data_IF_300907373577
#
_entry.id   IF_300907373577
#
_cell.length_a   1.000
_cell.length_b   1.000
_cell.length_c   1.000
_cell.angle_alpha   90.00
_cell.angle_beta   90.00
_cell.angle_gamma   90.00
#
_symmetry.space_group_name_H-M   'P 1'
#
loop_
_entity.id
_entity.type
_entity.pdbx_description
1 polymer ?
#
# COMPACT_ATOMS: atom_id res chain seq x y z
N UNK A 1 -40.73 -37.03 3.43
CA UNK A 1 -41.52 -35.37 3.63
C UNK A 1 -40.61 -34.28 2.83
N UNK A 2 -41.24 -33.54 1.54
CA UNK A 2 -40.36 -32.52 0.94
C UNK A 2 -40.59 -31.10 1.58
N UNK A 3 -39.73 -30.22 1.44
CA UNK A 3 -40.52 -28.86 1.86
C UNK A 3 -39.18 -28.67 0.57
N UNK A 4 -39.77 -28.06 -0.88
CA UNK A 4 -38.77 -27.43 -2.13
C UNK A 4 -39.10 -26.37 -2.29
N UNK A 5 -38.28 -25.44 -2.25
CA UNK A 5 -38.67 -23.31 -2.76
C UNK A 5 -37.38 -22.92 -3.27
N UNK A 6 -37.29 -22.59 -4.10
CA UNK A 6 -36.14 -22.12 -4.86
C UNK A 6 -37.03 -20.65 -5.15
N UNK A 7 -35.84 -20.19 -6.50
CA UNK A 7 -35.63 -19.16 -7.11
C UNK A 7 -35.94 -17.95 -6.22
N UNK A 8 -34.67 -16.44 -6.53
CA UNK A 8 -34.07 -16.49 -7.74
C UNK A 8 -32.90 -14.88 -7.86
N UNK A 9 -32.17 -14.51 -8.68
CA UNK A 9 -31.13 -13.56 -8.47
C UNK A 9 -31.54 -12.20 -8.98
N UNK A 10 -31.37 -11.25 -8.68
CA UNK A 10 -31.50 -9.64 -9.27
C UNK A 10 -30.46 -9.05 -9.31
N UNK A 11 -29.89 -8.80 -10.33
CA UNK A 11 -28.97 -7.87 -11.23
C UNK A 11 -29.23 -6.60 -11.23
N UNK A 12 -28.70 -5.41 -10.91
CA UNK A 12 -29.59 -4.46 -10.60
C UNK A 12 -28.07 -3.56 -11.12
N UNK A 13 -27.58 -3.00 -12.27
CA UNK A 13 -26.72 -2.08 -13.40
C UNK A 13 -27.93 -0.75 -13.41
N UNK A 14 -27.46 0.15 -13.08
CA UNK A 14 -27.66 1.61 -13.09
C UNK A 14 -26.79 2.52 -13.67
N UNK A 15 -26.43 2.75 -15.17
CA UNK A 15 -25.33 4.16 -15.31
C UNK A 15 -26.36 5.22 -14.91
N UNK A 16 -26.07 6.23 -14.99
CA UNK A 16 -27.14 7.47 -15.55
C UNK A 16 -25.72 8.35 -16.37
N UNK A 17 -25.73 8.11 -17.67
CA UNK A 17 -24.80 9.37 -18.61
C UNK A 17 -25.84 10.38 -18.69
N UNK A 18 -25.21 11.77 -18.67
CA UNK A 18 -25.40 12.97 -19.43
C UNK A 18 -26.47 13.82 -20.25
N UNK A 19 -26.55 15.20 -19.79
CA UNK A 19 -26.84 16.27 -20.75
C UNK A 19 -26.25 17.24 -19.87
N UNK A 20 -24.98 18.01 -20.15
CA UNK A 20 -24.94 19.01 -21.24
C UNK A 20 -25.08 20.86 -20.74
N UNK A 21 -23.96 21.39 -20.86
CA UNK A 21 -24.15 22.95 -21.43
C UNK A 21 -22.77 23.50 -22.33
N UNK A 22 -22.90 23.05 -23.31
CA UNK A 22 -21.52 24.05 -23.68
C UNK A 22 -22.02 25.59 -23.92
N UNK A 23 -21.34 26.48 -23.62
CA UNK A 23 -21.45 28.03 -23.62
C UNK A 23 -20.38 28.38 -23.93
N UNK A 24 -19.81 28.46 -25.16
CA UNK A 24 -18.86 29.32 -25.84
C UNK A 24 -19.40 30.80 -26.14
N UNK A 25 -18.85 31.85 -25.87
CA UNK A 25 -18.58 32.88 -27.11
C UNK A 25 -18.29 34.65 -26.45
N UNK A 26 -17.91 35.61 -26.30
CA UNK A 26 -16.94 35.75 -27.27
C UNK A 26 -15.89 37.09 -26.71
N UNK A 27 -15.02 37.70 -26.98
CA UNK A 27 -14.23 38.75 -27.51
C UNK A 27 -14.64 39.93 -26.75
N UNK A 28 -13.40 40.63 -26.36
CA UNK A 28 -13.08 41.96 -26.58
C UNK A 28 -12.43 42.71 -25.66
N UNK A 29 -11.72 43.22 -25.63
CA UNK A 29 -10.30 43.89 -24.59
C UNK A 29 -10.48 45.38 -24.29
N UNK A 30 -9.46 45.74 -23.34
CA UNK A 30 -8.68 46.76 -23.00
C UNK A 30 -9.14 48.07 -22.10
N UNK A 31 -7.89 48.77 -21.59
CA UNK A 31 -7.57 49.85 -21.06
C UNK A 31 -8.37 49.93 -19.51
N UNK A 32 -7.47 50.24 -18.71
CA UNK A 32 -7.72 51.76 -17.58
C UNK A 32 -6.89 51.28 -16.04
N UNK A 33 -5.72 52.52 -16.01
CA UNK A 33 -4.98 52.10 -14.55
C UNK A 33 -5.88 53.70 -13.89
N UNK A 34 -5.77 52.79 -12.66
CA UNK A 34 -5.61 54.06 -11.84
C UNK A 34 -6.24 55.43 -11.52
N UNK A 35 -6.05 56.06 -10.29
CA UNK A 35 -6.21 55.85 -9.09
C UNK A 35 -6.57 55.95 -7.92
N UNK A 36 -6.16 56.38 -6.37
CA UNK A 36 -6.37 56.37 -5.26
C UNK A 36 -7.43 56.52 -4.76
N UNK A 37 -7.44 55.94 -2.82
CA UNK A 37 -8.56 56.08 -1.88
C UNK A 37 -8.20 55.82 -0.72
N UNK A 38 -7.15 56.27 0.18
CA UNK A 38 -7.01 54.79 1.34
C UNK A 38 -8.06 55.31 2.74
N UNK A 39 -7.94 54.44 3.82
CA UNK A 39 -7.86 55.04 4.74
C UNK A 39 -7.40 53.85 6.13
N UNK A 40 -6.65 54.42 7.10
CA UNK A 40 -6.18 54.19 7.64
C UNK A 40 -7.01 52.92 8.65
N UNK A 41 -6.79 51.68 9.33
CA UNK A 41 -6.46 51.76 10.83
C UNK A 41 -6.36 50.65 11.40
N UNK A 42 -4.56 50.22 12.15
CA UNK A 42 -4.82 49.54 13.45
C UNK A 42 -4.87 47.32 13.18
N UNK A 43 -4.07 47.59 13.70
CA UNK A 43 -3.27 45.96 13.94
C UNK A 43 -4.15 45.83 15.26
N UNK A 44 -4.66 44.24 15.31
CA UNK A 44 -4.04 43.60 16.21
C UNK A 44 -3.40 42.39 16.28
N UNK A 45 -1.70 42.10 16.56
CA UNK A 45 -1.03 40.75 16.20
C UNK A 45 -1.67 40.17 17.28
N UNK A 46 -2.51 38.94 16.82
CA UNK A 46 -2.06 37.39 17.19
C UNK A 46 -1.79 36.29 15.96
N UNK A 47 -0.46 35.46 16.98
CA UNK A 47 0.05 34.63 16.48
C UNK A 47 -1.02 33.42 16.44
N UNK A 48 -1.26 32.92 15.78
CA UNK A 48 -1.90 31.24 15.97
C UNK A 48 -0.10 30.29 15.99
N UNK A 49 0.50 29.94 17.24
CA UNK A 49 1.33 28.72 16.87
C UNK A 49 0.54 27.80 16.01
N UNK A 50 1.10 27.41 14.55
CA UNK A 50 0.68 26.47 13.71
C UNK A 50 1.12 24.88 14.44
N UNK A 51 0.67 24.56 15.20
CA UNK A 51 1.35 22.82 15.51
C UNK A 51 1.38 22.52 14.27
N UNK A 52 2.46 21.57 13.30
CA UNK A 52 2.57 20.76 12.48
C UNK A 52 1.57 19.76 12.11
N UNK A 53 0.04 20.42 11.80
CA UNK A 53 -0.72 19.60 11.30
C UNK A 53 -0.72 18.71 9.99
N UNK A 54 0.34 17.41 10.42
CA UNK A 54 0.64 16.36 10.06
C UNK A 54 -0.41 16.04 9.02
N UNK A 55 -0.95 16.16 7.46
CA UNK A 55 -1.98 15.94 6.54
C UNK A 55 -1.67 14.69 6.49
N UNK A 56 -2.70 14.18 7.11
CA UNK A 56 -3.25 12.29 6.79
C UNK A 56 -3.13 12.25 5.73
N UNK A 57 -2.35 11.57 5.13
CA UNK A 57 -2.25 11.26 3.31
C UNK A 57 -3.27 10.23 3.01
N UNK A 58 -4.16 10.11 2.66
CA UNK A 58 -5.12 9.30 2.12
C UNK A 58 -4.09 8.02 1.88
N UNK A 59 -4.69 6.94 1.99
CA UNK A 59 -4.06 5.52 1.46
C UNK A 59 -4.64 5.53 -0.15
N UNK A 60 -3.41 5.27 -0.79
CA UNK A 60 -3.70 5.38 -2.55
C UNK A 60 -4.12 4.60 -2.75
N UNK A 61 -5.10 4.42 -3.31
CA UNK A 61 -5.72 3.53 -3.83
C UNK A 61 -5.83 3.36 -5.82
N UNK A 62 -5.20 1.88 -5.82
CA UNK A 62 -4.53 1.67 -6.71
C UNK A 62 -5.40 1.39 -8.22
N UNK A 63 -6.81 1.42 -8.03
CA UNK A 63 -7.66 0.93 -8.97
C UNK A 63 -7.38 -0.29 -9.10
N UNK A 64 -8.52 -0.57 -10.81
CA UNK A 64 -8.23 -1.96 -11.49
C UNK A 64 -6.72 -2.08 -12.61
N UNK A 65 -6.56 -3.21 -12.79
CA UNK A 65 -5.82 -3.21 -13.90
C UNK A 65 -5.02 -2.69 -15.01
N UNK A 66 -4.15 -2.24 -15.80
CA UNK A 66 -2.90 -2.29 -14.96
C UNK A 66 -2.65 -0.99 -14.91
N UNK A 67 -2.27 -0.13 -13.58
CA UNK A 67 -1.73 1.26 -13.83
C UNK A 67 -0.80 1.25 -12.61
N UNK A 68 -0.28 -0.29 -12.08
CA UNK A 68 -0.07 -0.79 -11.21
C UNK A 68 1.71 -0.67 -11.07
N UNK A 69 2.18 -0.38 -12.43
CA UNK A 69 4.07 0.22 -12.51
C UNK A 69 4.24 1.38 -11.81
N UNK A 70 3.92 2.56 -12.13
CA UNK A 70 4.54 3.90 -11.89
C UNK A 70 4.36 4.29 -10.64
N UNK A 71 2.98 4.20 -9.82
CA UNK A 71 3.05 4.37 -8.35
C UNK A 71 3.48 3.86 -7.75
N UNK A 72 3.49 2.40 -8.33
CA UNK A 72 4.26 1.19 -6.80
C UNK A 72 5.69 1.40 -6.95
N UNK A 73 6.63 1.98 -8.19
CA UNK A 73 7.85 2.08 -8.28
C UNK A 73 8.17 3.72 -7.51
N UNK A 74 7.19 4.11 -7.82
CA UNK A 74 7.64 5.72 -6.86
C UNK A 74 7.38 5.58 -5.61
N UNK A 75 6.38 4.54 -4.84
CA UNK A 75 6.21 4.67 -3.22
C UNK A 75 7.56 3.70 -3.12
N UNK A 76 7.77 2.85 -3.62
CA UNK A 76 8.72 1.86 -2.70
C UNK A 76 10.49 2.32 -3.32
N UNK A 77 10.37 3.63 -4.24
CA UNK A 77 11.23 4.24 -4.45
C UNK A 77 11.20 5.38 -3.31
N UNK A 78 10.30 5.75 -3.27
CA UNK A 78 10.37 7.38 -2.17
C UNK A 78 10.50 6.34 -0.58
N UNK A 79 10.41 4.85 -0.59
CA UNK A 79 10.78 3.92 1.45
C UNK A 79 12.25 4.07 1.44
N UNK A 80 12.51 4.09 -0.51
CA UNK A 80 14.22 3.31 -0.47
C UNK A 80 15.33 4.90 -0.06
N UNK A 81 14.66 5.57 -0.54
CA UNK A 81 14.75 7.42 -0.22
C UNK A 81 15.08 7.82 1.13
N UNK A 82 13.86 7.09 1.95
CA UNK A 82 14.36 7.63 3.52
C UNK A 82 14.79 6.20 4.37
N UNK A 83 15.87 5.34 3.83
CA UNK A 83 16.94 4.63 3.83
C UNK A 83 15.90 2.89 4.27
N UNK A 84 14.91 2.78 3.90
CA UNK A 84 14.14 1.47 4.47
C UNK A 84 14.97 0.57 2.94
N UNK A 85 15.15 -0.51 3.33
CA UNK A 85 15.28 -1.68 2.47
C UNK A 85 14.46 -2.16 2.22
N UNK A 86 13.41 -1.72 1.60
CA UNK A 86 12.14 -1.77 1.39
C UNK A 86 12.24 -3.26 0.01
N UNK A 87 11.56 -4.52 0.43
CA UNK A 87 11.24 -5.51 -0.33
C UNK A 87 10.20 -5.74 -0.86
N UNK A 88 10.18 -6.01 -2.47
CA UNK A 88 9.42 -6.08 -3.25
C UNK A 88 9.43 -7.38 -3.96
N UNK A 89 8.16 -8.04 -4.42
CA UNK A 89 7.90 -9.17 -5.06
C UNK A 89 8.69 -9.00 -6.80
N UNK A 90 9.78 -9.65 -7.19
CA UNK A 90 10.43 -8.90 -8.50
C UNK A 90 9.43 -9.54 -9.37
N UNK A 91 8.65 -11.18 -9.11
CA UNK A 91 7.72 -11.28 -10.25
C UNK A 91 6.56 -11.95 -9.12
N UNK A 92 5.15 -11.89 -9.42
CA UNK A 92 4.31 -12.34 -8.34
C UNK A 92 3.88 -14.35 -8.95
N UNK A 93 3.85 -15.03 -8.12
CA UNK A 93 3.65 -16.40 -8.62
C UNK A 93 2.43 -16.23 -9.65
N UNK A 94 2.31 -17.16 -10.31
CA UNK A 94 0.81 -17.82 -11.08
C UNK A 94 -0.15 -17.81 -10.41
N UNK A 95 -1.13 -16.75 -11.05
CA UNK A 95 -2.56 -16.56 -10.58
C UNK A 95 -2.78 -15.75 -9.26
N UNK A 96 -1.83 -14.96 -9.32
CA UNK A 96 -1.79 -14.02 -8.21
C UNK A 96 -1.86 -12.48 -8.67
N UNK A 97 -3.20 -11.62 -7.66
CA UNK A 97 -3.05 -10.56 -8.59
C UNK A 97 -3.00 -9.31 -6.93
N UNK A 98 -2.04 -8.17 -7.47
CA UNK A 98 -1.96 -7.11 -6.13
C UNK A 98 -3.56 -6.48 -6.25
N UNK A 99 -3.38 -6.40 -4.86
CA UNK A 99 -4.70 -5.84 -4.39
C UNK A 99 -5.05 -4.49 -4.14
N UNK A 100 -3.43 -3.92 -3.51
CA UNK A 100 -3.24 -2.37 -2.93
C UNK A 100 -2.06 -2.73 -2.45
N UNK A 101 -1.47 -1.91 -1.68
CA UNK A 101 -0.23 -1.16 -0.94
C UNK A 101 0.00 0.06 -0.96
N UNK A 102 0.76 0.04 -0.45
CA UNK A 102 1.41 1.73 -0.11
C UNK A 102 2.82 1.92 1.36
N UNK A 103 3.23 3.35 0.79
CA UNK A 103 4.03 3.31 2.12
C UNK A 103 3.90 4.89 2.88
N UNK A 104 4.03 4.46 3.93
CA UNK A 104 3.69 5.66 5.24
C UNK A 104 5.28 6.00 5.68
N UNK A 105 5.79 7.16 5.55
CA UNK A 105 7.20 7.62 6.34
C UNK A 105 7.15 7.69 7.95
N UNK A 106 5.87 7.92 8.80
CA UNK A 106 6.46 8.13 10.22
C UNK A 106 4.59 7.47 10.98
N UNK A 107 5.04 6.66 11.59
CA UNK A 107 5.45 5.50 11.47
C UNK A 107 6.07 5.18 9.97
N UNK A 108 7.32 4.67 9.84
CA UNK A 108 7.61 4.10 7.92
C UNK A 108 6.92 2.47 8.51
N UNK A 109 6.36 2.58 7.04
CA UNK A 109 5.56 1.17 6.90
C UNK A 109 4.89 1.17 5.69
N UNK A 110 5.85 0.19 5.48
CA UNK A 110 5.18 -0.35 3.98
C UNK A 110 4.15 -1.49 4.14
N UNK A 111 3.33 -1.83 2.99
CA UNK A 111 2.06 -2.54 2.94
C UNK A 111 1.89 -2.77 1.43
N UNK A 112 1.58 -4.26 1.41
CA UNK A 112 1.05 -4.82 0.18
C UNK A 112 0.11 -5.87 0.45
N UNK A 113 -0.88 -5.66 -0.64
CA UNK A 113 -1.89 -6.92 -0.49
C UNK A 113 -2.14 -7.51 -1.86
N UNK A 114 -2.16 -8.81 -1.78
CA UNK A 114 -2.34 -10.20 -3.24
C UNK A 114 -3.33 -11.08 -2.76
N UNK A 115 -4.42 -11.10 -3.72
CA UNK A 115 -4.94 -12.35 -3.99
C UNK A 115 -4.20 -13.46 -4.58
N UNK A 116 -4.08 -14.63 -3.38
CA UNK A 116 -3.39 -16.06 -4.46
C UNK A 116 -4.40 -16.69 -4.45
N UNK A 117 -4.30 -17.74 -5.45
CA UNK A 117 -5.32 -18.95 -5.49
C UNK A 117 -5.74 -19.55 -4.40
N UNK A 118 -5.01 -19.63 -3.32
CA UNK A 118 -5.41 -20.43 -2.09
C UNK A 118 -5.67 -19.50 -0.66
N UNK A 119 -5.62 -17.80 -1.39
CA UNK A 119 -6.55 -17.09 -0.09
C UNK A 119 -5.36 -15.72 -0.25
N UNK A 120 -6.00 -14.77 0.93
CA UNK A 120 -5.53 -13.33 0.50
C UNK A 120 -4.05 -13.75 1.57
N UNK A 121 -3.40 -12.77 0.93
CA UNK A 121 -1.93 -12.46 1.35
C UNK A 121 -1.42 -11.19 1.73
N UNK A 122 -0.69 -11.05 2.64
CA UNK A 122 -0.25 -9.56 3.08
C UNK A 122 1.40 -9.53 3.59
N UNK A 123 1.52 -8.38 2.59
CA UNK A 123 3.00 -8.18 3.12
C UNK A 123 3.50 -6.70 3.81
N UNK A 124 3.94 -7.08 5.02
CA UNK A 124 4.03 -5.90 5.78
C UNK A 124 5.24 -5.72 6.04
N UNK A 125 6.14 -4.17 5.93
CA UNK A 125 7.36 -4.09 6.43
C UNK A 125 7.34 -2.75 7.68
N UNK A 126 8.00 -3.41 8.79
CA UNK A 126 7.95 -1.94 9.38
C UNK A 126 9.16 -1.62 10.45
N UNK A 127 9.42 -0.84 11.26
CA UNK A 127 10.70 -0.70 12.01
C UNK A 127 11.00 -1.73 12.90
N UNK A 128 12.06 -1.87 13.15
CA UNK A 128 12.69 -2.83 14.39
C UNK A 128 12.64 -3.94 14.00
N UNK A 129 12.43 -5.21 14.52
CA UNK A 129 13.02 -7.01 14.50
C UNK A 129 11.39 -7.79 14.75
N UNK A 130 11.50 -8.90 14.61
CA UNK A 130 10.22 -9.54 14.30
C UNK A 130 9.51 -9.45 15.67
N UNK A 131 10.67 -10.01 16.65
CA UNK A 131 10.08 -9.59 18.53
C UNK A 131 9.21 -8.49 18.48
N UNK A 132 9.95 -7.29 18.18
CA UNK A 132 9.02 -6.15 17.95
C UNK A 132 7.80 -5.53 17.53
N UNK A 133 7.73 -6.28 16.13
CA UNK A 133 6.93 -6.08 15.03
C UNK A 133 5.37 -7.00 15.87
N UNK A 134 5.71 -8.61 16.33
CA UNK A 134 4.74 -9.33 15.91
C UNK A 134 4.32 -9.28 17.46
N UNK A 135 5.42 -8.90 18.63
CA UNK A 135 5.49 -8.88 19.94
C UNK A 135 3.76 -8.40 20.35
N UNK A 136 3.08 -7.62 19.79
CA UNK A 136 1.55 -7.51 20.13
C UNK A 136 0.67 -8.65 19.82
N UNK A 137 0.92 -9.14 18.81
CA UNK A 137 -0.07 -10.56 18.46
C UNK A 137 -0.17 -11.80 19.69
N UNK A 138 -1.00 -11.62 20.05
CA UNK A 138 -1.17 -13.11 20.55
C UNK A 138 -1.77 -14.08 19.86
N UNK A 139 -1.24 -15.55 20.59
CA UNK A 139 -1.53 -16.18 19.65
C UNK A 139 -0.36 -16.59 18.53
N UNK A 140 0.45 -16.16 18.42
CA UNK A 140 1.23 -17.14 17.37
C UNK A 140 1.87 -18.32 18.27
N UNK A 141 1.89 -19.12 17.41
CA UNK A 141 2.61 -20.23 17.61
C UNK A 141 3.90 -20.35 16.81
N UNK A 142 5.09 -20.47 17.67
CA UNK A 142 6.36 -20.46 16.68
C UNK A 142 6.42 -21.77 15.93
N UNK A 143 6.96 -22.52 14.84
CA UNK A 143 7.31 -23.20 13.64
C UNK A 143 8.33 -23.50 13.51
N UNK A 144 9.05 -24.44 12.29
CA UNK A 144 10.04 -24.54 11.73
C UNK A 144 10.76 -23.12 11.28
N UNK A 145 11.43 -22.63 11.07
CA UNK A 145 12.25 -21.39 10.66
C UNK A 145 12.13 -22.07 8.59
N UNK A 146 11.98 -21.21 8.18
CA UNK A 146 11.91 -21.35 6.67
C UNK A 146 13.49 -20.90 5.71
N UNK A 147 14.16 -21.96 5.43
CA UNK A 147 15.84 -21.31 5.05
C UNK A 147 15.33 -21.11 2.85
N UNK A 148 15.56 -20.04 3.13
CA UNK A 148 15.80 -19.08 1.85
C UNK A 148 16.84 -18.25 1.21
N UNK A 149 18.00 -19.17 1.73
CA UNK A 149 19.66 -19.00 1.99
C UNK A 149 19.58 -18.89 -0.03
N UNK A 150 18.94 -19.95 -0.48
CA UNK A 150 19.26 -20.03 -2.25
C UNK A 150 18.69 -18.86 -3.28
N UNK A 151 17.94 -18.38 -2.72
CA UNK A 151 16.84 -16.98 -2.98
C UNK A 151 17.97 -15.23 -2.15
N UNK A 152 18.58 -16.07 -1.74
CA UNK A 152 19.54 -14.76 -1.23
C UNK A 152 19.24 -13.83 0.54
N UNK A 153 17.88 -14.56 0.88
CA UNK A 153 17.33 -13.60 2.12
C UNK A 153 17.72 -15.08 3.18
N UNK A 154 18.48 -16.13 3.15
CA UNK A 154 18.63 -16.49 4.25
C UNK A 154 17.31 -17.38 5.09
N UNK A 155 17.46 -17.10 6.40
CA UNK A 155 16.65 -18.35 6.90
C UNK A 155 15.13 -16.79 7.34
N UNK A 156 13.94 -17.28 7.95
CA UNK A 156 12.62 -16.83 7.87
C UNK A 156 12.54 -17.32 9.00
N UNK A 157 12.00 -16.59 9.90
CA UNK A 157 10.90 -17.17 11.34
C UNK A 157 9.50 -17.45 10.92
N UNK A 158 9.51 -18.35 11.52
CA UNK A 158 7.51 -18.59 11.15
C UNK A 158 6.99 -18.96 12.28
N UNK A 159 5.73 -18.90 11.94
CA UNK A 159 4.88 -19.08 13.11
C UNK A 159 3.04 -19.42 12.38
N UNK A 160 2.40 -20.35 13.45
CA UNK A 160 1.28 -20.67 12.66
C UNK A 160 0.42 -19.14 13.69
N UNK A 161 -0.23 -18.37 13.30
CA UNK A 161 -1.54 -17.32 14.12
C UNK A 161 -2.98 -17.44 13.23
N UNK A 162 -4.06 -17.96 14.04
CA UNK A 162 -5.75 -18.39 14.26
C UNK A 162 -5.45 -19.37 12.54
N UNK A 163 -4.67 -20.09 11.99
CA UNK A 163 -5.09 -20.95 11.00
C UNK A 163 -4.58 -20.23 9.72
N UNK A 164 -3.87 -18.81 10.11
CA UNK A 164 -2.51 -18.40 9.13
C UNK A 164 -1.35 -18.64 9.40
N UNK A 165 -0.38 -18.47 8.03
CA UNK A 165 0.60 -18.60 8.56
C UNK A 165 1.30 -17.14 8.26
N UNK A 166 2.24 -17.33 9.47
CA UNK A 166 3.61 -15.73 9.53
C UNK A 166 4.50 -16.01 9.29
N UNK A 167 5.66 -15.61 8.43
CA UNK A 167 6.82 -15.95 8.28
C UNK A 167 7.40 -13.98 8.57
N UNK A 168 8.34 -14.21 9.35
CA UNK A 168 9.00 -12.56 9.16
C UNK A 168 10.61 -12.94 9.54
N UNK A 169 10.82 -11.46 8.11
CA UNK A 169 12.35 -11.72 8.33
C UNK A 169 13.16 -10.43 8.32
N UNK A 170 14.28 -10.31 9.28
CA UNK A 170 14.74 -9.42 10.02
C UNK A 170 15.86 -8.64 9.18
N UNK A 171 15.80 -7.40 8.86
CA UNK A 171 16.84 -6.57 7.94
C UNK A 171 17.06 -5.78 8.90
N UNK A 172 18.01 -4.75 8.26
CA UNK A 172 18.97 -3.72 8.98
C UNK A 172 17.99 -2.57 9.30
N UNK A 173 17.10 -2.55 10.33
CA UNK A 173 16.18 -1.46 11.23
C UNK A 173 15.23 -2.22 10.42
N UNK A 174 14.29 -2.51 10.13
CA UNK A 174 12.87 -3.28 9.58
C UNK A 174 13.19 -4.46 9.57
N UNK A 175 11.81 -4.95 10.37
CA UNK A 175 11.20 -6.69 9.64
C UNK A 175 10.18 -6.30 8.80
N UNK A 176 10.34 -7.53 7.61
CA UNK A 176 9.10 -8.48 6.86
C UNK A 176 8.36 -9.29 7.37
N UNK A 177 6.79 -9.03 7.57
CA UNK A 177 6.21 -9.98 8.02
C UNK A 177 5.07 -10.63 6.68
N UNK A 178 4.91 -11.28 6.03
CA UNK A 178 4.28 -12.31 5.51
C UNK A 178 2.91 -13.05 6.13
N UNK A 179 1.84 -12.75 5.61
CA UNK A 179 0.91 -13.56 6.58
C UNK A 179 -0.24 -14.06 5.63
N UNK A 180 -0.54 -15.47 4.96
CA UNK A 180 -1.19 -16.05 4.28
C UNK A 180 -1.79 -17.45 4.43
N UNK A 181 -2.36 -17.39 4.02
CA UNK A 181 -3.40 -19.12 4.38
C UNK A 181 -2.22 -20.36 4.44
N UNK A 182 -1.37 -20.34 4.00
CA UNK A 182 -1.02 -21.95 4.35
C UNK A 182 1.07 -21.08 4.35
N UNK A 183 1.98 -21.94 4.71
CA UNK A 183 3.18 -21.96 4.29
C UNK A 183 3.45 -21.83 2.65
N UNK A 184 3.16 -22.78 2.15
CA UNK A 184 3.45 -22.89 0.69
C UNK A 184 3.29 -21.57 -0.16
N UNK A 185 1.88 -21.17 0.50
CA UNK A 185 1.82 -19.82 -0.31
C UNK A 185 2.46 -18.57 0.29
N UNK A 186 2.59 -18.22 1.66
CA UNK A 186 3.72 -17.48 1.91
C UNK A 186 5.17 -17.51 1.65
N UNK A 187 5.50 -19.09 1.17
CA UNK A 187 6.82 -18.67 0.76
C UNK A 187 6.85 -18.97 -0.88
N UNK A 188 6.28 -18.85 -1.20
CA UNK A 188 6.00 -18.86 -2.96
C UNK A 188 6.32 -16.92 -2.92
N UNK A 189 5.62 -16.20 -2.32
CA UNK A 189 6.13 -14.81 -2.34
C UNK A 189 7.39 -14.77 -1.79
N UNK A 190 7.70 -15.41 -0.70
CA UNK A 190 8.91 -14.80 -0.10
C UNK A 190 10.37 -14.92 -1.06
N UNK A 191 9.98 -15.83 -1.69
CA UNK A 191 11.12 -16.58 -2.95
C UNK A 191 10.64 -15.63 -3.86
N UNK A 192 10.37 -14.36 -3.78
CA UNK A 192 10.33 -13.50 -5.36
C UNK A 192 10.14 -12.41 -4.86
N UNK A 193 10.86 -12.04 -3.04
CA UNK A 193 11.35 -10.63 -2.97
C UNK A 193 12.83 -10.55 -3.02
N UNK A 194 12.77 -9.11 -3.55
CA UNK A 194 14.17 -8.85 -4.07
C UNK A 194 14.50 -7.02 -3.10
N UNK A 195 15.46 -6.61 -2.60
CA UNK A 195 15.22 -5.31 -2.71
C UNK A 195 14.74 -4.12 -3.79
N UNK A 196 14.39 -3.02 -3.37
CA UNK A 196 13.60 -2.43 -4.28
C UNK A 196 14.47 -1.85 -5.72
N UNK A 197 15.66 -1.73 -4.99
CA UNK A 197 16.63 -1.05 -5.81
C UNK A 197 17.05 -2.39 -6.44
N UNK A 198 17.15 -3.28 -6.71
CA UNK A 198 17.56 -4.88 -7.26
C UNK A 198 16.49 -4.96 -8.36
N UNK A 199 15.53 -4.69 -7.84
CA UNK A 199 14.20 -5.04 -8.58
C UNK A 199 14.24 -4.57 -9.81
N UNK A 200 14.32 -3.16 -9.78
CA UNK A 200 14.10 -1.96 -11.22
C UNK A 200 15.16 -2.71 -12.43
N UNK A 201 16.96 -3.25 -12.22
CA UNK A 201 17.80 -3.36 -12.70
C UNK A 201 17.06 -4.81 -13.70
N UNK A 202 16.43 -5.62 -13.03
CA UNK A 202 16.19 -6.79 -14.16
C UNK A 202 15.16 -6.57 -15.27
N UNK A 203 14.74 -5.65 -15.64
CA UNK A 203 13.34 -5.36 -16.52
C UNK A 203 14.33 -4.47 -17.92
N UNK A 204 15.73 -5.43 -17.86
CA UNK A 204 16.75 -5.17 -19.66
C UNK A 204 16.24 -6.02 -20.45
#
# INVERSE_FOLDING_TARGET
MRLTRAIGPALGASLVLLAAACGNDADTPDTGVDPSGGTSSESPSESPSETPTATPVAPIDFGDEPAVKESYERAALRATSDNLITMVPSVLPDGWTTVGGGYQPDPQWWHMEFTAPTGDVVLDQMPGTADEALGKMSGLTPVDDVDLTDWGTGPWSAWDHDGATVLAYDLKGSTVVLQGPDLETVRGLAESLLPADDAGEQEG
#
